data_IF_346816446002
#
_entry.id   IF_346816446002
#
_cell.length_a   1.000
_cell.length_b   1.000
_cell.length_c   1.000
_cell.angle_alpha   90.00
_cell.angle_beta   90.00
_cell.angle_gamma   90.00
#
_symmetry.space_group_name_H-M   'P 1'
#
loop_
_entity.id
_entity.type
_entity.pdbx_description
1 polymer ?
#
# COMPACT_ATOMS: atom_id res chain seq x y z
N UNK A 1 28.86 14.30 5.62
CA UNK A 1 28.40 15.17 5.37
C UNK A 1 26.82 14.56 3.76
N UNK A 2 26.03 13.72 5.06
CA UNK A 2 24.94 13.31 4.04
C UNK A 2 23.58 13.94 5.11
N UNK A 3 23.48 14.81 4.89
CA UNK A 3 21.98 15.38 5.95
C UNK A 3 21.23 16.47 4.48
N UNK A 4 21.11 15.59 3.62
CA UNK A 4 20.25 16.43 2.07
C UNK A 4 19.28 15.66 1.59
N UNK A 5 18.50 14.79 2.73
CA UNK A 5 17.03 14.30 2.22
C UNK A 5 16.25 14.38 3.82
N UNK A 6 16.40 15.00 4.03
CA UNK A 6 14.93 15.41 4.89
C UNK A 6 13.86 16.01 4.49
N UNK A 7 12.95 16.12 3.28
CA UNK A 7 12.04 16.36 2.70
C UNK A 7 11.00 15.50 3.66
N UNK A 8 10.65 15.67 4.27
CA UNK A 8 8.97 15.54 4.74
C UNK A 8 8.21 16.00 3.72
N UNK A 9 8.80 15.43 2.41
CA UNK A 9 7.57 16.14 1.13
C UNK A 9 6.14 15.39 2.05
N UNK A 10 5.44 15.99 2.13
CA UNK A 10 4.21 15.84 2.50
C UNK A 10 3.60 15.41 0.62
N UNK A 11 3.89 14.15 0.65
CA UNK A 11 3.37 14.08 -0.92
C UNK A 11 1.64 13.83 -0.85
N UNK A 12 1.33 14.37 -1.85
CA UNK A 12 -0.22 14.44 -1.91
C UNK A 12 -0.83 12.87 -1.74
N UNK A 13 -1.26 12.45 -0.88
CA UNK A 13 -2.27 10.95 -0.61
C UNK A 13 -2.62 10.79 0.35
N UNK A 14 -3.55 9.45 -0.56
CA UNK A 14 -5.09 9.94 0.25
C UNK A 14 -5.30 9.19 1.80
N UNK A 15 -5.80 9.82 2.21
CA UNK A 15 -5.95 9.69 3.55
C UNK A 15 -6.78 8.52 3.94
N UNK A 16 -6.50 7.79 5.31
CA UNK A 16 -7.29 6.46 5.39
C UNK A 16 -9.37 6.60 4.94
N UNK A 17 -9.56 7.75 5.77
CA UNK A 17 -11.00 7.74 5.77
C UNK A 17 -11.07 7.74 4.41
N UNK A 18 -10.45 8.31 2.90
CA UNK A 18 -11.14 8.91 1.73
C UNK A 18 -11.14 7.14 1.19
N UNK A 19 -9.60 6.17 1.68
CA UNK A 19 -9.56 4.67 1.28
C UNK A 19 -10.80 3.99 2.08
N UNK A 20 -11.40 4.33 2.85
CA UNK A 20 -12.23 3.09 3.30
C UNK A 20 -13.81 3.66 2.64
N UNK A 21 -13.93 5.26 2.29
CA UNK A 21 -14.96 5.02 1.25
C UNK A 21 -14.85 4.96 -0.12
N UNK A 22 -13.84 4.80 -0.76
CA UNK A 22 -13.45 4.60 -2.18
C UNK A 22 -13.74 3.03 -2.24
N UNK A 23 -13.08 2.15 -1.28
CA UNK A 23 -13.43 1.25 -1.82
C UNK A 23 -14.17 0.34 -0.95
N UNK A 24 -15.32 0.71 0.07
CA UNK A 24 -16.31 -0.20 0.98
C UNK A 24 -15.69 -1.18 1.67
N UNK A 25 -14.20 -1.34 1.79
CA UNK A 25 -13.61 -2.52 2.73
C UNK A 25 -13.60 -2.14 4.53
N UNK A 26 -13.74 -3.42 4.74
CA UNK A 26 -13.43 -3.29 5.94
C UNK A 26 -12.18 -3.08 6.79
N UNK A 27 -11.46 -2.07 6.73
CA UNK A 27 -10.16 -2.06 6.77
C UNK A 27 -9.69 -1.77 8.47
N UNK A 28 -8.86 -2.45 8.88
CA UNK A 28 -8.59 -2.86 10.12
C UNK A 28 -7.11 -2.72 10.54
N UNK A 29 -6.27 -2.03 11.75
CA UNK A 29 -4.91 -1.81 11.94
C UNK A 29 -4.55 -2.83 11.91
N UNK A 30 -2.78 -3.27 12.04
CA UNK A 30 -2.34 -4.34 12.43
C UNK A 30 -1.77 -4.21 13.73
N UNK A 31 -2.74 -4.05 14.89
CA UNK A 31 -2.31 -4.23 16.21
C UNK A 31 -1.84 -5.65 17.15
N UNK A 32 -1.47 -6.40 16.09
CA UNK A 32 -1.24 -7.77 16.21
C UNK A 32 -2.29 -9.27 15.85
N UNK A 33 -3.59 -8.60 15.23
CA UNK A 33 -4.32 -9.20 14.48
C UNK A 33 -3.57 -10.19 14.03
N UNK A 34 -4.28 -11.28 13.89
CA UNK A 34 -3.78 -12.35 12.61
C UNK A 34 -4.84 -11.66 11.15
N UNK A 35 -3.76 -11.96 10.58
CA UNK A 35 -3.88 -11.95 8.93
C UNK A 35 -4.74 -12.72 8.37
N UNK A 36 -5.85 -12.34 7.42
CA UNK A 36 -6.40 -12.99 6.39
C UNK A 36 -5.80 -14.01 5.21
N UNK A 37 -5.74 -14.80 4.62
CA UNK A 37 -5.09 -15.56 3.71
C UNK A 37 -5.02 -14.92 2.50
N UNK A 38 -5.87 -13.83 1.96
CA UNK A 38 -6.03 -12.89 1.26
C UNK A 38 -6.43 -11.19 0.96
N UNK A 39 -6.04 -10.84 1.30
CA UNK A 39 -6.41 -9.30 1.04
C UNK A 39 -5.47 -8.09 0.23
N UNK A 40 -6.23 -6.74 0.86
CA UNK A 40 -5.23 -6.07 0.82
C UNK A 40 -4.82 -5.28 1.70
N UNK A 41 -3.30 -4.52 1.44
CA UNK A 41 -2.82 -3.76 2.92
C UNK A 41 -2.52 -2.78 2.14
N UNK A 42 -2.21 -1.50 3.28
CA UNK A 42 -2.07 0.19 3.15
C UNK A 42 -1.02 -0.52 4.28
N UNK A 43 0.19 0.67 4.02
CA UNK A 43 0.71 1.71 4.51
C UNK A 43 0.75 3.15 5.01
N UNK A 44 0.31 3.59 6.44
CA UNK A 44 -0.24 4.56 6.36
C UNK A 44 0.81 5.53 7.63
N UNK A 45 0.81 6.81 7.15
CA UNK A 45 2.05 8.08 8.01
C UNK A 45 1.29 8.29 9.01
N UNK A 46 1.87 8.06 10.54
CA UNK A 46 0.78 8.42 11.45
C UNK A 46 -0.08 9.81 11.34
N UNK A 47 0.73 10.68 11.16
CA UNK A 47 0.84 12.08 11.95
C UNK A 47 -0.32 13.22 10.48
N UNK A 48 -0.35 12.30 9.08
CA UNK A 48 -2.15 12.73 8.04
C UNK A 48 -2.55 11.63 7.41
N UNK A 49 -2.55 10.52 8.33
CA UNK A 49 -3.25 9.18 7.94
C UNK A 49 -2.53 9.41 6.39
N UNK A 50 -1.61 9.41 5.58
CA UNK A 50 -1.51 9.55 4.03
C UNK A 50 -1.07 7.90 3.65
N UNK A 51 -2.24 7.55 3.16
CA UNK A 51 -1.48 6.52 2.00
C UNK A 51 0.32 5.93 1.45
N UNK A 52 0.76 5.82 1.96
CA UNK A 52 2.30 5.81 1.61
C UNK A 52 2.80 4.98 0.35
N UNK A 53 1.71 3.44 0.81
CA UNK A 53 1.77 2.08 0.13
C UNK A 53 0.81 1.75 0.06
N UNK A 54 0.13 0.96 -1.09
CA UNK A 54 -0.96 -0.13 -1.10
C UNK A 54 -0.05 -1.29 -1.84
N UNK A 55 -0.33 -2.36 -1.11
CA UNK A 55 0.21 -4.25 -1.63
C UNK A 55 -1.01 -4.93 -1.48
N UNK A 56 -1.01 -5.99 -1.77
CA UNK A 56 -1.74 -7.12 -1.94
C UNK A 56 -1.25 -8.43 -1.70
N UNK A 57 -2.09 -9.39 -0.71
CA UNK A 57 -1.50 -10.78 -0.91
C UNK A 57 -2.34 -11.72 -0.96
N UNK A 58 -2.28 -12.76 -1.82
CA UNK A 58 -2.92 -12.93 -2.20
C UNK A 58 -1.84 -15.02 -3.31
N UNK A 59 -2.42 -16.25 -3.77
CA UNK A 59 -1.98 -16.84 -3.65
C UNK A 59 -1.09 -17.91 -2.79
N UNK A 60 0.15 -18.29 -3.26
CA UNK A 60 0.98 -19.31 -2.83
C UNK A 60 1.75 -18.53 -0.92
N UNK A 61 1.89 -17.07 -1.32
CA UNK A 61 2.52 -16.63 0.06
C UNK A 61 1.46 -16.23 0.47
N UNK A 62 0.21 -15.81 0.14
CA UNK A 62 -1.01 -14.77 0.99
C UNK A 62 -0.79 -13.79 1.31
N UNK A 63 -1.55 -12.95 1.92
CA UNK A 63 -1.71 -11.87 2.92
C UNK A 63 0.15 -11.98 4.14
N UNK A 64 -1.03 -13.26 4.84
CA UNK A 64 -0.15 -13.61 6.00
C UNK A 64 1.34 -13.73 6.18
N UNK A 65 2.11 -14.78 5.23
CA UNK A 65 3.48 -14.54 4.99
C UNK A 65 3.87 -13.60 4.82
N UNK A 66 3.45 -12.83 3.67
CA UNK A 66 3.87 -11.98 3.07
C UNK A 66 4.14 -10.45 4.25
N UNK A 67 2.92 -10.13 5.05
CA UNK A 67 3.48 -9.07 5.74
C UNK A 67 3.63 -9.65 7.66
N UNK A 68 3.84 -10.59 7.74
CA UNK A 68 4.52 -11.39 8.76
C UNK A 68 6.26 -11.30 8.17
N UNK A 69 6.50 -11.70 7.46
CA UNK A 69 7.89 -11.04 6.70
C UNK A 69 7.67 -9.52 6.96
N UNK A 70 7.50 -9.19 6.48
CA UNK A 70 7.49 -7.23 6.41
C UNK A 70 7.35 -6.75 8.28
N UNK A 71 6.36 -7.18 9.16
CA UNK A 71 7.13 -7.17 10.37
C UNK A 71 8.11 -7.31 11.19
N UNK A 72 8.54 -8.59 10.82
CA UNK A 72 9.44 -9.10 10.99
C UNK A 72 10.60 -8.21 10.95
N UNK A 73 11.09 -8.39 9.39
CA UNK A 73 12.02 -7.34 9.62
C UNK A 73 11.77 -6.05 9.75
N UNK A 74 10.71 -5.22 9.80
CA UNK A 74 10.85 -4.13 10.35
C UNK A 74 11.38 -3.76 11.70
N UNK A 75 11.06 -4.94 12.63
CA UNK A 75 11.87 -5.30 14.10
C UNK A 75 13.21 -5.70 13.78
N UNK A 76 13.68 -6.33 13.00
CA UNK A 76 14.70 -6.29 12.89
C UNK A 76 15.61 -4.60 12.16
N UNK A 77 15.08 -3.93 11.44
CA UNK A 77 15.83 -2.57 11.52
C UNK A 77 15.45 -1.51 12.51
N UNK A 78 14.09 -1.45 13.29
CA UNK A 78 14.36 -1.20 14.21
C UNK A 78 15.49 -1.14 15.28
N UNK A 79 15.59 -2.36 15.44
CA UNK A 79 16.62 -2.84 16.55
C UNK A 79 18.26 -2.55 16.01
N UNK A 80 18.05 -2.44 14.91
CA UNK A 80 19.71 -1.94 13.73
C UNK A 80 19.33 -0.51 14.37
N UNK A 81 18.81 0.81 14.08
CA UNK A 81 18.59 1.74 14.02
C UNK A 81 18.99 2.02 15.73
N UNK A 82 18.23 1.59 16.79
CA UNK A 82 18.63 1.65 17.92
C UNK A 82 19.82 1.59 18.67
N UNK A 83 20.21 0.04 18.37
CA UNK A 83 21.81 -0.27 18.92
C UNK A 83 23.41 0.33 18.03
N UNK A 84 22.69 1.12 17.44
CA UNK A 84 23.91 2.03 16.22
C UNK A 84 25.09 0.35 16.15
N UNK A 85 24.37 -0.76 16.07
CA UNK A 85 25.44 -1.27 15.95
C UNK A 85 25.97 -1.95 14.16
N UNK A 86 26.57 -1.60 13.68
CA UNK A 86 26.75 -2.67 12.40
C UNK A 86 26.49 -3.60 12.34
N UNK A 87 25.48 -4.15 11.28
CA UNK A 87 25.20 -5.50 10.90
C UNK A 87 26.74 -6.14 10.35
N UNK A 88 26.95 -7.55 10.86
CA UNK A 88 28.19 -7.93 9.77
C UNK A 88 28.02 -7.80 8.34
N UNK A 89 29.16 -7.89 7.48
CA UNK A 89 28.87 -8.03 6.34
C UNK A 89 28.39 -8.69 5.47
N UNK A 90 27.77 -9.66 5.86
CA UNK A 90 26.79 -10.70 5.40
C UNK A 90 25.86 -10.48 5.25
N UNK A 91 24.77 -9.85 6.73
CA UNK A 91 23.72 -9.52 6.76
C UNK A 91 24.07 -8.34 6.45
N UNK A 92 24.54 -7.28 5.76
CA UNK A 92 24.17 -6.27 5.36
C UNK A 92 23.98 -6.34 4.27
N UNK A 93 25.23 -7.14 3.42
CA UNK A 93 24.37 -7.36 1.90
C UNK A 93 23.27 -7.91 2.05
N UNK A 94 22.82 -9.11 2.83
CA UNK A 94 21.72 -9.37 2.23
C UNK A 94 20.49 -8.58 2.40
N UNK A 95 20.14 -8.41 3.66
CA UNK A 95 19.64 -6.88 4.04
C UNK A 95 19.44 -5.99 3.00
N UNK A 96 20.09 -5.47 2.40
CA UNK A 96 20.20 -4.32 1.69
C UNK A 96 19.67 -5.13 0.35
N UNK A 97 20.19 -5.94 -0.09
CA UNK A 97 19.74 -7.02 -1.72
C UNK A 97 18.76 -7.06 -1.35
N UNK A 98 17.90 -7.56 -0.02
CA UNK A 98 16.71 -8.25 0.28
C UNK A 98 15.50 -7.33 0.74
N UNK A 99 15.91 -6.31 1.37
CA UNK A 99 14.73 -5.24 1.94
C UNK A 99 14.12 -4.98 0.59
N UNK A 100 12.88 -5.00 1.34
CA UNK A 100 11.75 -4.31 0.51
C UNK A 100 11.53 -2.98 1.13
N UNK A 101 11.57 -1.89 -0.15
CA UNK A 101 11.63 -0.45 0.17
C UNK A 101 10.52 0.14 1.63
N UNK A 102 9.58 -0.71 1.39
CA UNK A 102 8.20 -0.31 2.24
C UNK A 102 8.55 -0.64 3.64
N UNK A 103 9.10 -1.76 4.08
CA UNK A 103 9.88 -2.19 4.97
C UNK A 103 10.98 -0.65 5.62
N UNK A 104 11.79 -0.22 5.01
CA UNK A 104 12.68 0.34 5.55
C UNK A 104 12.01 1.80 5.55
N UNK A 105 11.56 2.07 4.78
CA UNK A 105 10.64 3.32 4.56
C UNK A 105 9.54 3.26 6.10
N UNK A 106 8.61 1.75 6.16
CA UNK A 106 7.90 2.08 7.04
C UNK A 106 8.79 1.87 8.70
N UNK A 107 9.68 1.71 8.46
CA UNK A 107 10.36 1.42 10.13
C UNK A 107 10.80 3.20 10.13
N UNK A 108 11.78 3.55 9.40
CA UNK A 108 12.10 5.20 9.67
C UNK A 108 10.94 6.24 9.44
N UNK A 109 9.73 6.40 8.83
CA UNK A 109 8.34 7.48 9.16
C UNK A 109 7.63 6.54 9.75
N UNK A 110 7.82 5.51 10.96
CA UNK A 110 6.90 5.04 11.85
C UNK A 110 5.31 4.50 11.05
N UNK A 111 5.62 4.31 9.94
CA UNK A 111 4.31 3.98 9.35
C UNK A 111 3.22 2.67 9.82
N UNK A 112 2.05 3.28 9.99
CA UNK A 112 0.90 2.03 10.54
C UNK A 112 0.51 1.38 9.53
N UNK A 113 0.33 0.06 9.41
CA UNK A 113 -0.34 -1.25 9.05
C UNK A 113 -1.39 -1.81 8.94
N UNK A 114 -2.02 -1.33 8.00
CA UNK A 114 -4.02 -1.53 7.61
C UNK A 114 -4.01 -2.59 6.96
N UNK A 115 -5.27 -2.99 6.88
CA UNK A 115 -5.01 -4.33 5.86
C UNK A 115 -6.97 -4.47 5.56
N UNK A 116 -7.28 -5.09 4.72
CA UNK A 116 -8.69 -5.64 4.65
C UNK A 116 -8.48 -6.71 3.67
N UNK A 117 -9.58 -7.46 3.93
CA UNK A 117 -10.17 -8.88 3.04
C UNK A 117 -10.61 -8.50 1.81
N UNK A 118 -10.29 -9.02 0.58
CA UNK A 118 -10.46 -8.47 -0.70
C UNK A 118 -11.96 -9.35 -0.92
N UNK A 119 -12.72 -8.34 -0.74
CA UNK A 119 -14.11 -8.86 -1.01
C UNK A 119 -14.68 -8.34 -2.08
N UNK A 120 -15.57 -8.76 -3.22
CA UNK A 120 -16.52 -8.13 -4.16
C UNK A 120 -16.49 -6.57 -3.33
N UNK A 121 -16.71 -6.15 -4.49
CA UNK A 121 -17.31 -3.91 -4.35
C UNK A 121 -18.69 -4.45 -3.98
N UNK A 122 -18.89 -3.42 -3.12
CA UNK A 122 -20.55 -3.90 -2.61
C UNK A 122 -21.46 -2.12 -3.07
N UNK A 123 -20.83 -1.41 -3.81
CA UNK A 123 -21.21 -0.55 -4.70
C UNK A 123 -21.13 -1.02 -6.32
N UNK A 124 -22.18 -0.06 -6.81
CA UNK A 124 -22.38 -0.47 -8.25
C UNK A 124 -21.95 1.28 -8.99
N UNK A 125 -21.57 1.29 -9.79
CA UNK A 125 -21.50 2.27 -11.30
C UNK A 125 -22.27 2.01 -12.31
N UNK A 126 -22.68 3.08 -12.31
CA UNK A 126 -23.55 3.11 -14.22
C UNK A 126 -22.86 3.05 -14.80
N UNK A 127 -22.98 2.06 -15.90
CA UNK A 127 -22.27 1.68 -17.00
C UNK A 127 -21.91 0.16 -16.90
N UNK A 128 -21.09 -0.17 -17.71
CA UNK A 128 -20.32 -1.71 -18.08
C UNK A 128 -19.58 -1.58 -17.50
N UNK A 129 -19.20 -1.68 -16.17
CA UNK A 129 -17.82 -1.03 -15.04
C UNK A 129 -17.76 -2.46 -14.90
N UNK A 130 -16.31 -3.26 -14.57
CA UNK A 130 -16.22 -4.54 -13.63
C UNK A 130 -15.27 -4.31 -12.97
N UNK A 131 -16.29 -4.19 -11.45
CA UNK A 131 -16.19 -3.74 -10.24
C UNK A 131 -14.52 -4.70 -9.64
N UNK A 132 -13.96 -3.94 -8.87
CA UNK A 132 -12.71 -5.15 -8.12
C UNK A 132 -13.32 -6.22 -6.99
N UNK A 133 -13.16 -7.24 -7.24
CA UNK A 133 -13.38 -8.36 -6.26
C UNK A 133 -12.53 -9.15 -5.79
N UNK A 134 -10.95 -9.03 -6.55
CA UNK A 134 -9.63 -9.90 -5.90
C UNK A 134 -8.99 -9.10 -5.48
N UNK A 135 -7.91 -9.18 -4.74
CA UNK A 135 -6.69 -8.31 -4.26
C UNK A 135 -5.95 -7.59 -4.61
N UNK A 136 -5.94 -8.30 -6.39
CA UNK A 136 -4.91 -7.72 -7.74
C UNK A 136 -5.42 -6.77 -7.72
N UNK A 137 -6.94 -6.74 -8.08
CA UNK A 137 -7.91 -5.53 -8.53
C UNK A 137 -8.07 -4.18 -7.52
N UNK A 138 -8.24 -4.97 -6.17
CA UNK A 138 -8.10 -3.95 -5.44
C UNK A 138 -6.87 -2.94 -4.95
N UNK A 139 -5.75 -3.63 -4.72
CA UNK A 139 -4.41 -3.16 -4.89
C UNK A 139 -4.35 -1.99 -6.19
N UNK A 140 -4.36 -2.67 -7.45
CA UNK A 140 -4.40 -1.76 -8.63
C UNK A 140 -5.70 -1.01 -8.55
N UNK A 141 -6.55 -0.84 -8.19
CA UNK A 141 -7.80 0.25 -7.94
C UNK A 141 -7.10 1.61 -6.81
N UNK A 142 -6.62 0.93 -5.89
CA UNK A 142 -5.58 1.97 -5.12
C UNK A 142 -4.87 2.73 -5.57
N UNK A 143 -4.17 2.09 -6.26
CA UNK A 143 -2.62 2.59 -7.09
C UNK A 143 -3.78 3.49 -8.28
N UNK A 144 -4.30 3.27 -8.79
CA UNK A 144 -5.14 4.33 -10.04
C UNK A 144 -6.13 5.39 -9.00
N UNK A 145 -6.32 5.55 -8.14
CA UNK A 145 -7.16 6.66 -7.03
C UNK A 145 -5.97 7.24 -6.64
N UNK A 146 -4.94 6.74 -6.22
CA UNK A 146 -4.15 7.38 -6.01
C UNK A 146 -3.06 8.39 -6.81
N UNK A 147 -2.94 7.91 -8.33
CA UNK A 147 -2.89 8.29 -9.41
C UNK A 147 -3.56 9.53 -9.84
N UNK A 148 -5.07 9.48 -9.84
CA UNK A 148 -5.61 10.38 -9.90
C UNK A 148 -5.48 11.55 -9.08
N UNK A 149 -5.81 11.28 -7.72
CA UNK A 149 -5.86 11.82 -6.96
C UNK A 149 -4.65 12.71 -6.68
N UNK A 150 -3.30 12.36 -6.28
CA UNK A 150 -2.24 12.77 -5.88
C UNK A 150 -1.41 13.31 -7.01
N UNK A 151 -1.67 12.93 -7.70
CA UNK A 151 -0.98 12.83 -9.76
C UNK A 151 0.86 12.20 -9.19
N UNK A 152 0.40 11.25 -8.64
CA UNK A 152 1.42 10.69 -8.15
C UNK A 152 1.23 9.14 -7.70
N UNK A 153 1.64 8.11 -7.99
CA UNK A 153 1.83 6.82 -7.43
C UNK A 153 2.80 6.23 -6.04
N UNK A 154 2.93 5.59 -5.45
CA UNK A 154 3.37 4.39 -4.38
C UNK A 154 4.99 4.85 -5.19
N UNK A 155 5.72 5.81 -4.18
CA UNK A 155 7.15 5.70 -4.83
C UNK A 155 7.92 4.62 -4.55
N UNK A 156 7.78 3.88 -3.55
CA UNK A 156 8.14 2.52 -3.60
C UNK A 156 7.93 1.15 -4.02
N UNK A 157 6.65 1.51 -4.96
CA UNK A 157 6.61 0.49 -6.04
C UNK A 157 4.95 -0.54 -5.36
N UNK A 158 4.30 -0.84 -6.14
CA UNK A 158 3.23 -1.54 -6.09
C UNK A 158 3.34 -2.80 -7.16
N UNK A 159 3.19 -4.16 -7.85
CA UNK A 159 3.13 -4.62 -8.28
C UNK A 159 3.82 -4.22 -9.92
N UNK A 160 4.55 -4.96 -10.85
CA UNK A 160 4.81 -4.57 -12.17
C UNK A 160 3.63 -4.08 -12.68
N UNK A 161 3.51 -2.93 -12.78
CA UNK A 161 2.41 -2.56 -13.58
C UNK A 161 2.04 -2.20 -15.08
N UNK A 162 1.31 -2.41 -15.25
CA UNK A 162 1.08 -1.84 -17.06
C UNK A 162 -0.61 -1.57 -17.51
N UNK A 163 -0.50 -0.20 -18.05
CA UNK A 163 -1.64 0.46 -18.28
C UNK A 163 -1.49 1.05 -19.42
N UNK A 164 -1.22 -0.39 -20.78
CA UNK A 164 -1.90 -0.43 -22.69
C UNK A 164 -3.12 -0.92 -22.12
N UNK A 165 -3.45 -0.67 -23.46
CA UNK A 165 -5.23 -0.53 -23.88
C UNK A 165 -5.45 -2.61 -23.74
N UNK A 166 -6.43 -3.00 -22.64
CA UNK A 166 -7.00 -3.92 -22.47
C UNK A 166 -6.02 -4.51 -21.25
N UNK A 167 -5.39 -3.65 -20.53
CA UNK A 167 -4.85 -4.53 -19.59
C UNK A 167 -5.37 -4.56 -18.12
N UNK A 168 -5.30 -4.97 -16.82
CA UNK A 168 -6.36 -4.62 -15.59
C UNK A 168 -6.24 -3.25 -14.99
N UNK A 169 -5.39 -2.22 -15.37
CA UNK A 169 -4.93 -1.05 -14.76
C UNK A 169 -5.96 -0.24 -15.69
N UNK A 170 -5.76 -0.51 -17.19
CA UNK A 170 -6.41 0.16 -18.11
C UNK A 170 -8.16 0.04 -17.82
N UNK A 171 -8.59 -0.97 -17.59
CA UNK A 171 -10.04 -1.13 -17.05
C UNK A 171 -10.27 -0.56 -15.58
N UNK A 172 -9.43 -0.42 -14.80
CA UNK A 172 -10.00 -0.34 -13.04
C UNK A 172 -9.30 1.05 -13.00
N UNK A 173 -8.70 1.98 -14.27
CA UNK A 173 -8.57 3.30 -13.76
C UNK A 173 -10.33 4.45 -14.46
N UNK A 174 -10.72 3.41 -15.44
CA UNK A 174 -12.03 3.88 -15.37
C UNK A 174 -13.07 4.09 -14.31
N UNK A 175 -12.86 2.81 -13.59
CA UNK A 175 -13.84 2.47 -12.77
C UNK A 175 -13.06 3.67 -11.49
N UNK A 176 -11.79 3.68 -10.86
CA UNK A 176 -11.54 4.71 -9.79
C UNK A 176 -11.79 6.15 -10.02
N UNK A 177 -11.88 6.64 -11.25
CA UNK A 177 -12.24 7.89 -11.93
C UNK A 177 -13.76 7.57 -11.46
N UNK A 178 -14.35 6.64 -12.25
CA UNK A 178 -16.04 7.16 -11.75
C UNK A 178 -16.38 6.40 -10.03
N UNK A 179 -15.70 6.23 -9.50
CA UNK A 179 -16.19 6.16 -8.10
C UNK A 179 -15.64 7.38 -7.47
N UNK A 180 -14.80 8.01 -7.54
CA UNK A 180 -14.22 9.79 -7.42
C UNK A 180 -15.49 10.51 -7.13
N UNK A 181 -15.89 9.91 -8.90
CA UNK A 181 -17.04 11.36 -9.32
C UNK A 181 -17.86 11.13 -8.33
N UNK A 182 -18.45 9.66 -8.15
CA UNK A 182 -19.63 9.49 -7.65
C UNK A 182 -19.83 9.76 -6.45
N UNK A 183 -18.42 9.85 -5.68
CA UNK A 183 -17.99 10.59 -3.86
C UNK A 183 -17.89 12.05 -3.97
N UNK A 184 -18.12 12.78 -5.34
CA UNK A 184 -17.91 13.74 -5.20
C UNK A 184 -16.49 14.53 -4.72
N UNK A 185 -15.49 14.08 -4.90
CA UNK A 185 -14.14 13.94 -4.60
C UNK A 185 -13.71 15.26 -5.68
N UNK A 186 -13.30 16.28 -4.78
CA UNK A 186 -13.01 17.54 -6.07
C UNK A 186 -10.86 16.87 -6.45
N UNK A 187 -10.62 17.57 -7.58
CA UNK A 187 -9.39 16.75 -7.99
C UNK A 187 -8.76 18.75 -8.29
#
# INVERSE_FOLDING_TARGET
MFDQFKTSVSRPTIDLETVVRLTGLRWQEHTGAAFPDQGVYGWFHPDNDGLVYAGKGDGIEGLRARLSHHIRWRGYQQNRLERHTALSTEDTAWAVTSEVPIVRQGTEERLVLWFAVAEKATWILEGDYVTPETAVEWETFLMETTSLLAGSRSPVGGGAWENKRNTLAHRIQAVAWRRLMELGVDF
#
